data_IF_007141943801
#
_entry.id   IF_007141943801
#
_cell.length_a   1.000
_cell.length_b   1.000
_cell.length_c   1.000
_cell.angle_alpha   90.00
_cell.angle_beta   90.00
_cell.angle_gamma   90.00
#
_symmetry.space_group_name_H-M   'P 1'
#
loop_
_entity.id
_entity.type
_entity.pdbx_description
1 polymer ?
#
# COMPACT_ATOMS: atom_id res chain seq x y z
N UNK A 1 41.74 1.51 19.74
CA UNK A 1 40.07 1.82 19.94
C UNK A 1 39.70 2.28 18.73
N UNK A 2 40.41 3.03 17.79
CA UNK A 2 39.91 2.92 16.52
C UNK A 2 39.59 1.44 15.42
N UNK A 3 40.83 0.64 15.18
CA UNK A 3 40.93 -0.27 14.64
C UNK A 3 39.75 -1.53 15.60
N UNK A 4 39.25 -1.65 16.37
CA UNK A 4 37.97 -2.29 16.94
C UNK A 4 36.85 -2.03 16.46
N UNK A 5 36.68 -0.04 16.54
CA UNK A 5 35.64 -0.01 16.54
C UNK A 5 35.15 -0.25 14.45
N UNK A 6 36.45 0.19 14.09
CA UNK A 6 36.14 -0.12 12.25
C UNK A 6 35.80 -1.56 12.12
N UNK A 7 36.68 -2.98 12.69
CA UNK A 7 36.56 -4.00 12.73
C UNK A 7 35.16 -4.46 12.82
N UNK A 8 34.31 -3.52 13.62
CA UNK A 8 33.24 -3.52 14.24
C UNK A 8 32.09 -3.28 12.80
N UNK A 9 32.73 -1.96 12.81
CA UNK A 9 31.87 -1.47 11.38
C UNK A 9 31.71 -2.40 10.44
N UNK A 10 32.95 -2.68 9.79
CA UNK A 10 33.31 -3.79 8.82
C UNK A 10 32.39 -4.29 8.43
N UNK A 11 31.92 -5.66 10.05
CA UNK A 11 31.32 -6.42 10.17
C UNK A 11 29.92 -6.71 10.09
N UNK A 12 29.18 -5.36 10.42
CA UNK A 12 27.65 -4.86 10.52
C UNK A 12 27.44 -4.21 8.65
N UNK A 13 28.51 -3.52 8.65
CA UNK A 13 27.97 -2.59 7.42
C UNK A 13 27.19 -3.50 6.04
N UNK A 14 27.80 -5.08 5.62
CA UNK A 14 26.87 -5.84 4.98
C UNK A 14 26.00 -6.26 5.43
N UNK A 15 25.22 -6.38 6.81
CA UNK A 15 24.17 -6.53 7.01
C UNK A 15 22.96 -5.03 6.25
N UNK A 16 23.27 -3.82 6.91
CA UNK A 16 22.94 -2.72 6.51
C UNK A 16 22.67 -2.55 4.98
N UNK A 17 24.11 -2.70 4.19
CA UNK A 17 23.75 -3.09 2.63
C UNK A 17 22.98 -4.38 1.86
N UNK A 18 22.37 -5.22 2.61
CA UNK A 18 21.40 -6.31 2.40
C UNK A 18 19.93 -5.72 2.29
N UNK A 19 19.89 -4.67 3.55
CA UNK A 19 18.86 -4.30 4.00
C UNK A 19 18.24 -3.09 3.02
N UNK A 20 19.20 -2.41 2.72
CA UNK A 20 19.07 -1.35 2.00
C UNK A 20 18.62 -1.73 0.58
N UNK A 21 19.32 -2.80 0.13
CA UNK A 21 19.06 -3.90 -0.99
C UNK A 21 17.87 -4.78 -1.10
N UNK A 22 17.67 -4.73 -0.05
CA UNK A 22 16.41 -5.60 -0.37
C UNK A 22 15.29 -5.66 -1.50
N UNK A 23 14.56 -6.50 -2.56
CA UNK A 23 13.80 -6.37 -3.02
C UNK A 23 12.76 -6.21 -2.52
N UNK A 24 12.06 -6.69 -1.52
CA UNK A 24 11.08 -6.35 -1.01
C UNK A 24 10.60 -4.93 -0.09
N UNK A 25 11.33 -4.42 0.16
CA UNK A 25 11.81 -3.13 1.02
C UNK A 25 11.67 -2.29 -0.17
N UNK A 26 12.50 -2.17 -1.40
CA UNK A 26 12.63 -1.18 -2.11
C UNK A 26 11.15 -1.06 -3.12
N UNK A 27 10.93 -2.49 -2.94
CA UNK A 27 9.06 -2.22 -3.70
C UNK A 27 8.02 -1.79 -2.63
N UNK A 28 8.23 -1.86 -1.51
CA UNK A 28 7.45 -1.22 -0.45
C UNK A 28 7.51 0.27 -0.51
N UNK A 29 8.70 1.17 -0.36
CA UNK A 29 9.34 2.07 -1.01
C UNK A 29 8.92 2.79 -2.15
N UNK A 30 9.16 2.40 -3.32
CA UNK A 30 8.85 2.66 -4.66
C UNK A 30 7.09 2.52 -4.91
N UNK A 31 6.63 1.75 -4.16
CA UNK A 31 4.92 1.83 -3.88
C UNK A 31 4.09 2.72 -3.45
N UNK A 32 4.80 3.20 -2.35
CA UNK A 32 4.08 4.18 -1.14
C UNK A 32 4.94 6.00 -1.94
N UNK A 33 6.16 5.69 -2.38
CA UNK A 33 6.46 7.29 -2.81
C UNK A 33 5.19 7.46 -4.02
N UNK A 34 5.35 6.11 -4.71
CA UNK A 34 3.95 6.13 -5.88
C UNK A 34 2.33 6.85 -5.78
N UNK A 35 2.50 7.05 -4.20
CA UNK A 35 1.31 7.50 -3.27
C UNK A 35 1.20 9.19 -3.46
N UNK A 36 2.37 9.60 -3.38
CA UNK A 36 2.71 10.99 -3.31
C UNK A 36 1.62 12.10 -3.54
N UNK A 37 1.04 11.89 -5.16
CA UNK A 37 0.38 12.43 -5.92
C UNK A 37 -0.95 12.72 -5.57
N UNK A 38 -1.49 11.43 -5.26
CA UNK A 38 -3.03 10.97 -4.70
C UNK A 38 -3.17 11.44 -3.26
N UNK A 39 -2.47 11.66 -2.41
CA UNK A 39 -2.23 12.17 -0.84
C UNK A 39 -2.11 13.91 -1.08
N UNK A 40 -1.46 14.26 -2.19
CA UNK A 40 -1.27 15.69 -2.33
C UNK A 40 -2.83 16.33 -2.50
N UNK A 41 -3.47 16.03 -3.32
CA UNK A 41 -4.68 15.76 -3.76
C UNK A 41 -5.21 15.97 -2.90
N UNK A 42 -5.52 15.36 -2.40
CA UNK A 42 -6.44 14.98 -1.07
C UNK A 42 -6.26 15.51 0.14
N UNK A 43 -4.77 15.70 0.30
CA UNK A 43 -5.13 16.73 1.43
C UNK A 43 -5.34 18.24 1.35
N UNK A 44 -5.02 18.68 0.21
CA UNK A 44 -5.52 19.63 0.26
C UNK A 44 -7.02 19.97 0.21
N UNK A 45 -7.13 19.22 -0.81
CA UNK A 45 -9.11 18.90 -0.55
C UNK A 45 -9.66 19.26 0.58
N UNK A 46 -8.93 18.37 1.60
CA UNK A 46 -9.53 18.78 2.66
C UNK A 46 -9.42 19.92 3.85
N UNK A 47 -8.31 20.50 3.35
CA UNK A 47 -7.96 21.63 3.65
C UNK A 47 -9.35 22.88 3.36
N UNK A 48 -9.40 22.44 2.20
CA UNK A 48 -9.98 23.63 1.46
C UNK A 48 -11.85 23.20 1.93
N UNK A 49 -12.21 22.13 2.55
CA UNK A 49 -13.33 21.69 2.93
C UNK A 49 -12.89 22.70 4.49
N UNK A 50 -12.50 22.48 5.40
CA UNK A 50 -12.04 23.04 6.93
C UNK A 50 -11.87 24.28 7.13
N UNK A 51 -11.01 25.09 6.01
CA UNK A 51 -10.30 26.55 6.66
C UNK A 51 -11.81 27.30 6.15
N UNK A 52 -12.73 27.23 5.35
CA UNK A 52 -14.00 28.24 5.69
C UNK A 52 -14.46 28.37 7.52
N UNK A 53 -14.35 27.31 8.11
CA UNK A 53 -14.43 27.03 9.34
C UNK A 53 -13.64 28.13 10.16
N UNK A 54 -12.14 28.05 9.93
CA UNK A 54 -11.56 28.58 10.70
C UNK A 54 -11.18 30.11 10.16
N UNK A 55 -11.61 30.59 8.64
CA UNK A 55 -11.17 31.89 7.87
C UNK A 55 -12.82 31.94 7.40
N UNK A 56 -13.41 33.34 8.34
CA UNK A 56 -14.41 33.49 7.75
C UNK A 56 -14.34 34.17 5.83
N UNK A 57 -13.23 34.68 5.94
CA UNK A 57 -12.94 35.77 4.67
C UNK A 57 -13.10 34.36 3.31
N UNK A 58 -12.75 33.70 3.76
CA UNK A 58 -13.07 32.20 2.27
C UNK A 58 -14.24 31.19 2.91
N UNK A 59 -15.15 31.71 3.35
CA UNK A 59 -16.52 31.26 2.81
C UNK A 59 -17.27 30.45 1.90
N UNK A 60 -16.91 31.75 0.54
CA UNK A 60 -17.00 31.06 -0.76
C UNK A 60 -16.46 29.78 -1.37
N UNK A 61 -15.84 29.33 -0.66
CA UNK A 61 -15.42 27.69 -0.79
C UNK A 61 -16.41 26.65 -0.35
N UNK A 62 -17.25 27.13 0.71
CA UNK A 62 -18.38 26.31 1.03
C UNK A 62 -18.77 26.03 -0.39
N UNK A 63 -19.27 26.83 -1.28
CA UNK A 63 -19.79 26.35 -2.42
C UNK A 63 -19.25 25.06 -3.28
N UNK A 64 -18.08 25.12 -2.80
CA UNK A 64 -16.86 23.94 -3.53
C UNK A 64 -16.88 22.53 -2.91
N UNK A 65 -18.02 22.80 -1.77
CA UNK A 65 -17.85 21.58 -0.37
C UNK A 65 -17.79 20.43 -1.15
N UNK A 66 -18.78 20.05 -1.62
CA UNK A 66 -19.39 18.67 -2.98
C UNK A 66 -18.06 18.07 -3.72
N UNK A 67 -16.95 19.30 -4.57
CA UNK A 67 -15.75 18.98 -4.80
C UNK A 67 -14.99 18.47 -4.42
N UNK A 68 -14.67 19.41 -3.48
CA UNK A 68 -13.37 18.78 -2.48
C UNK A 68 -13.87 17.42 -1.78
N UNK A 69 -14.96 17.04 -1.29
CA UNK A 69 -15.43 16.05 -0.62
C UNK A 69 -15.44 14.65 -1.68
N UNK A 70 -15.54 14.80 -2.93
CA UNK A 70 -15.13 13.99 -3.87
C UNK A 70 -13.79 13.51 -4.37
N UNK A 71 -13.08 14.46 -4.47
CA UNK A 71 -11.63 14.99 -4.36
C UNK A 71 -10.95 14.02 -3.54
N UNK A 72 -11.20 14.21 -2.17
CA UNK A 72 -10.98 13.19 -0.85
C UNK A 72 -11.09 11.82 -0.87
N UNK A 73 -12.10 12.14 -1.11
CA UNK A 73 -13.27 10.04 -1.71
C UNK A 73 -12.11 9.76 -2.29
N UNK A 74 -12.32 9.66 -3.93
CA UNK A 74 -11.51 9.34 -4.84
C UNK A 74 -9.63 8.96 -4.53
N UNK A 75 -9.04 10.12 -3.44
CA UNK A 75 -7.65 10.24 -3.39
C UNK A 75 -7.21 8.92 -2.24
N UNK A 76 -7.79 10.03 -1.09
CA UNK A 76 -7.19 9.53 0.19
C UNK A 76 -8.43 8.38 0.89
N UNK A 77 -9.58 8.50 0.15
CA UNK A 77 -10.53 7.61 0.91
C UNK A 77 -10.64 6.44 -0.25
N UNK A 78 -9.41 6.28 -1.64
CA UNK A 78 -9.72 4.78 -2.34
C UNK A 78 -7.70 4.67 -2.18
N UNK A 79 -7.18 5.04 -0.99
CA UNK A 79 -5.98 4.80 -1.58
C UNK A 79 -5.19 3.29 -1.28
N UNK A 80 -6.39 2.04 -0.65
CA UNK A 80 -5.52 1.33 -0.63
C UNK A 80 -5.88 0.28 -2.27
N UNK A 81 -6.54 0.87 -3.31
CA UNK A 81 -6.47 0.81 -4.49
C UNK A 81 -4.88 0.97 -5.24
N UNK A 82 -4.46 2.16 -5.00
CA UNK A 82 -3.61 2.73 -5.24
C UNK A 82 -1.99 1.65 -5.15
N UNK A 83 -2.17 1.50 -3.14
CA UNK A 83 -1.22 0.69 -3.26
C UNK A 83 -1.03 -0.67 -3.56
N UNK A 84 -2.45 -1.44 -3.90
CA UNK A 84 -2.28 -2.86 -4.35
C UNK A 84 -1.38 -2.64 -5.57
N UNK A 85 -1.91 -1.62 -6.45
CA UNK A 85 -1.39 -1.73 -8.17
C UNK A 85 -0.29 -1.52 -7.93
N UNK A 86 0.35 -0.46 -6.99
CA UNK A 86 1.64 0.15 -6.93
C UNK A 86 2.68 -1.07 -6.21
N UNK A 87 1.94 -1.42 -4.98
CA UNK A 87 2.67 -2.90 -4.71
C UNK A 87 2.72 -3.95 -5.46
N UNK A 88 2.16 -4.55 -6.46
CA UNK A 88 2.92 -5.59 -7.49
C UNK A 88 3.71 -5.20 -8.32
N UNK A 89 3.28 -3.68 -8.84
CA UNK A 89 4.20 -3.35 -9.92
C UNK A 89 5.74 -3.37 -9.72
N UNK A 90 5.61 -2.92 -8.44
CA UNK A 90 7.30 -2.16 -7.94
C UNK A 90 8.08 -3.83 -7.32
N UNK A 91 7.13 -4.83 -7.31
CA UNK A 91 7.83 -5.80 -6.63
C UNK A 91 7.96 -6.89 -7.86
N UNK A 92 7.54 -6.76 -9.28
CA UNK A 92 7.56 -7.75 -10.08
C UNK A 92 8.89 -6.94 -10.80
N UNK A 93 9.00 -5.35 -10.81
CA UNK A 93 10.38 -4.60 -11.77
C UNK A 93 11.68 -5.25 -10.75
N UNK A 94 11.61 -5.28 -9.30
CA UNK A 94 12.40 -5.60 -8.33
C UNK A 94 13.24 -6.85 -8.63
N UNK A 95 12.22 -7.95 -8.41
CA UNK A 95 12.27 -9.19 -8.34
C UNK A 95 12.68 -9.92 -9.81
N UNK A 96 11.94 -9.13 -10.92
CA UNK A 96 12.67 -9.59 -11.90
C UNK A 96 12.37 -8.30 -13.38
N UNK A 97 13.40 -7.86 -13.61
CA UNK A 97 13.28 -6.42 -13.90
C UNK A 97 13.34 -6.26 -15.32
N UNK A 98 13.31 -7.60 -16.54
CA UNK A 98 12.72 -7.74 -17.81
C UNK A 98 11.22 -7.90 -18.10
N UNK A 99 10.35 -7.72 -17.29
CA UNK A 99 8.88 -7.62 -16.87
C UNK A 99 8.15 -5.81 -16.83
N UNK A 100 7.27 -5.79 -17.47
CA UNK A 100 7.05 -4.18 -17.23
C UNK A 100 6.43 -3.93 -15.66
N UNK A 101 5.82 -5.22 -15.34
CA UNK A 101 5.18 -5.41 -14.28
C UNK A 101 3.69 -4.81 -14.24
N UNK A 102 3.18 -4.07 -15.47
CA UNK A 102 1.71 -4.14 -15.25
C UNK A 102 0.73 -5.18 -15.14
N UNK A 103 0.71 -6.02 -15.89
CA UNK A 103 -0.07 -7.10 -15.66
C UNK A 103 -0.06 -7.79 -14.21
N UNK A 104 0.97 -8.05 -13.42
CA UNK A 104 0.48 -8.39 -11.98
C UNK A 104 -0.18 -7.32 -11.25
N UNK A 105 0.58 -6.18 -11.63
CA UNK A 105 -0.27 -4.99 -11.10
C UNK A 105 -1.99 -4.71 -11.14
N UNK A 106 -2.53 -4.82 -12.47
CA UNK A 106 -3.50 -5.41 -12.89
C UNK A 106 -4.42 -6.97 -11.97
N UNK A 107 -3.25 -7.33 -11.84
CA UNK A 107 -4.09 -8.98 -11.23
C UNK A 107 -4.49 -8.58 -9.96
N UNK A 108 -2.90 -7.83 -9.56
CA UNK A 108 -3.51 -7.51 -7.55
C UNK A 108 -4.74 -6.79 -7.26
N UNK A 109 -5.14 -5.74 -8.37
CA UNK A 109 -6.28 -4.99 -8.27
C UNK A 109 -7.46 -6.07 -8.28
N UNK A 110 -7.51 -7.26 -9.04
CA UNK A 110 -8.64 -7.80 -9.10
C UNK A 110 -8.91 -8.68 -8.49
N UNK A 111 -7.24 -9.11 -7.47
CA UNK A 111 -7.36 -9.84 -6.20
C UNK A 111 -7.79 -8.95 -5.30
N UNK A 112 -7.41 -8.08 -4.82
CA UNK A 112 -7.90 -6.89 -4.31
C UNK A 112 -9.45 -6.87 -4.34
N UNK A 113 -9.74 -6.68 -4.83
CA UNK A 113 -11.57 -7.02 -5.06
C UNK A 113 -11.84 -8.20 -4.94
N UNK A 114 -11.44 -9.28 -5.49
CA UNK A 114 -12.07 -10.86 -4.95
C UNK A 114 -12.16 -11.43 -3.43
N UNK A 115 -11.13 -10.33 -2.59
CA UNK A 115 -11.23 -10.90 -1.13
C UNK A 115 -12.07 -9.29 -0.47
N UNK A 116 -12.78 -8.52 -1.60
CA UNK A 116 -13.24 -7.19 -0.66
C UNK A 116 -15.34 -7.52 -0.76
N UNK A 117 -15.63 -8.09 0.52
CA UNK A 117 -16.25 -7.92 0.49
C UNK A 117 -17.61 -6.89 -0.31
N UNK A 118 -18.85 -7.50 -0.70
CA UNK A 118 -19.64 -6.56 -1.29
C UNK A 118 -20.95 -6.13 -0.01
N UNK A 119 -21.04 -5.30 0.26
CA UNK A 119 -22.40 -4.86 0.88
C UNK A 119 -23.58 -4.38 0.39
N UNK A 120 -24.51 -4.76 1.25
CA UNK A 120 -26.13 -3.86 0.34
C UNK A 120 -26.42 -2.67 1.35
N UNK A 121 -26.59 -1.79 0.42
CA UNK A 121 -26.62 -0.56 0.35
C UNK A 121 -28.45 -0.92 0.96
N UNK A 122 -29.19 0.25 1.69
CA UNK A 122 -30.57 0.86 2.11
C UNK A 122 -31.17 0.00 1.01
N UNK A 123 -30.79 0.23 -0.30
CA UNK A 123 -31.94 0.51 -1.62
C UNK A 123 -31.50 -0.97 -2.11
N UNK A 124 -31.02 -2.03 -1.22
CA UNK A 124 -30.66 -3.60 -1.72
C UNK A 124 -29.53 -3.54 -2.34
N UNK A 125 -28.96 -2.37 -3.26
CA UNK A 125 -27.85 -2.51 -4.02
C UNK A 125 -26.43 -3.06 -3.96
N UNK A 126 -26.03 -4.33 -4.62
CA UNK A 126 -24.83 -4.44 -4.38
C UNK A 126 -23.50 -3.63 -4.40
N UNK A 127 -23.26 -2.81 -3.28
CA UNK A 127 -21.86 -1.93 -3.00
C UNK A 127 -20.49 -2.21 -2.68
N UNK A 128 -19.61 -1.93 -3.30
CA UNK A 128 -18.51 -1.94 -2.89
C UNK A 128 -18.15 -1.33 -1.17
N UNK A 129 -17.93 -1.31 -0.18
CA UNK A 129 -17.87 -0.37 1.41
C UNK A 129 -16.30 0.05 0.85
N UNK A 130 -16.63 1.80 0.57
CA UNK A 130 -15.45 2.33 1.10
C UNK A 130 -14.37 2.26 2.00
N UNK A 131 -14.93 1.57 3.35
CA UNK A 131 -13.95 1.36 4.48
C UNK A 131 -13.06 0.56 3.99
N UNK A 132 -12.71 -0.34 3.09
CA UNK A 132 -11.75 -0.79 2.48
C UNK A 132 -11.09 -0.82 1.31
N UNK A 133 -11.85 0.45 0.91
CA UNK A 133 -10.59 0.90 -0.35
C UNK A 133 -10.07 2.19 0.18
N UNK A 134 -10.30 3.09 1.58
CA UNK A 134 -9.52 4.07 2.18
C UNK A 134 -8.30 3.35 3.35
N UNK A 135 -7.88 3.63 3.83
CA UNK A 135 -6.22 3.87 4.59
C UNK A 135 -7.01 2.29 5.64
N UNK A 136 -7.92 1.72 5.98
CA UNK A 136 -8.03 0.72 6.38
C UNK A 136 -7.58 -0.54 6.05
N UNK A 137 -7.66 -0.31 4.42
CA UNK A 137 -7.40 -1.65 3.46
C UNK A 137 -5.90 -1.49 3.10
N UNK A 138 -5.33 -0.46 3.68
CA UNK A 138 -3.74 -0.41 3.14
C UNK A 138 -2.91 -1.32 3.21
N UNK A 139 -2.98 -2.00 4.50
CA UNK A 139 -2.41 -3.29 4.74
C UNK A 139 -2.42 -4.50 4.17
N UNK A 140 -3.87 -4.87 3.85
CA UNK A 140 -4.47 -5.34 2.83
C UNK A 140 -3.70 -5.72 1.33
N UNK A 141 -3.91 -4.39 1.57
CA UNK A 141 -3.41 -3.95 -0.46
C UNK A 141 -1.91 -4.21 -0.14
N UNK A 142 -1.37 -4.01 0.66
CA UNK A 142 0.70 -4.09 0.54
C UNK A 142 0.61 -5.81 1.05
N UNK A 143 -0.11 -6.60 1.30
CA UNK A 143 -0.48 -8.08 1.15
C UNK A 143 -0.24 -8.36 0.14
N UNK A 144 -1.86 -8.60 0.09
CA UNK A 144 -2.21 -8.76 -1.74
C UNK A 144 -1.72 -8.52 -2.76
N UNK A 145 -0.94 -6.96 -2.93
CA UNK A 145 -0.09 -6.53 -3.75
C UNK A 145 1.39 -7.31 -4.15
N UNK A 146 1.78 -7.57 -2.30
CA UNK A 146 3.30 -8.22 -2.37
C UNK A 146 3.22 -9.98 -3.23
N UNK A 147 1.93 -10.40 -2.34
CA UNK A 147 1.96 -11.44 -2.29
C UNK A 147 1.55 -12.07 -4.22
N UNK A 148 0.43 -10.88 -4.95
CA UNK A 148 0.38 -11.38 -6.05
C UNK A 148 1.68 -10.94 -7.02
N UNK A 149 2.59 -10.05 -7.03
CA UNK A 149 3.67 -10.17 -7.60
C UNK A 149 4.63 -11.22 -7.25
N UNK A 150 4.62 -11.48 -6.26
CA UNK A 150 5.59 -12.63 -5.81
C UNK A 150 5.24 -13.98 -6.72
N UNK A 151 4.13 -14.39 -6.14
CA UNK A 151 3.12 -15.51 -7.14
C UNK A 151 3.53 -15.52 -8.72
N UNK A 152 3.35 -13.97 -8.74
CA UNK A 152 3.54 -13.53 -10.60
C UNK A 152 4.87 -14.25 -10.99
N UNK A 153 5.84 -13.48 -10.25
CA UNK A 153 7.18 -14.19 -11.04
C UNK A 153 7.46 -15.53 -10.81
N UNK A 154 7.05 -16.44 -9.53
CA UNK A 154 7.29 -17.38 -9.59
C UNK A 154 6.64 -18.14 -10.47
N UNK A 155 5.75 -17.96 -11.73
CA UNK A 155 4.92 -18.83 -12.29
C UNK A 155 5.45 -18.27 -13.89
N UNK A 156 5.95 -17.18 -13.69
CA UNK A 156 7.17 -16.31 -15.08
C UNK A 156 8.20 -17.45 -15.02
N UNK A 157 8.75 -17.41 -13.95
CA UNK A 157 10.27 -18.04 -14.04
C UNK A 157 10.46 -19.76 -13.85
N UNK A 158 9.18 -20.43 -13.52
CA UNK A 158 8.99 -21.97 -14.02
C UNK A 158 8.04 -21.88 -14.99
N UNK A 159 8.29 -21.01 -15.87
CA UNK A 159 7.84 -20.99 -17.32
C UNK A 159 6.01 -21.80 -17.67
N UNK A 160 5.38 -21.06 -16.70
CA UNK A 160 3.66 -21.16 -16.61
C UNK A 160 3.00 -20.49 -17.35
N UNK A 161 3.09 -20.13 -18.53
CA UNK A 161 2.77 -19.39 -19.29
C UNK A 161 2.37 -19.81 -20.59
N UNK A 162 1.68 -19.14 -21.52
CA UNK A 162 1.04 -19.40 -22.70
C UNK A 162 2.06 -18.81 -23.83
N UNK A 163 2.94 -19.29 -25.00
CA UNK A 163 4.19 -19.34 -25.57
C UNK A 163 3.08 -18.88 -27.18
N UNK A 164 3.60 -17.55 -27.40
CA UNK A 164 2.94 -17.05 -28.79
C UNK A 164 4.05 -17.57 -30.05
N UNK A 165 3.51 -18.00 -31.43
CA UNK A 165 4.82 -18.29 -32.06
C UNK A 165 5.27 -17.16 -32.75
N UNK A 166 6.56 -17.18 -33.45
CA UNK A 166 7.23 -16.68 -34.09
C UNK A 166 6.62 -15.66 -35.18
N UNK A 167 6.13 -14.08 -34.94
CA UNK A 167 4.94 -13.39 -35.74
C UNK A 167 4.22 -12.66 -35.08
N UNK A 168 4.19 -13.22 -33.64
CA UNK A 168 3.07 -12.00 -32.89
C UNK A 168 3.36 -11.49 -32.13
N UNK A 169 3.01 -9.80 -32.69
CA UNK A 169 3.20 -9.00 -32.13
C UNK A 169 3.65 -8.74 -30.25
N UNK A 170 4.76 -8.05 -30.15
CA UNK A 170 5.05 -8.09 -28.43
C UNK A 170 3.94 -7.88 -27.40
N UNK A 171 2.83 -7.08 -27.17
CA UNK A 171 1.45 -6.61 -27.00
C UNK A 171 0.66 -7.81 -26.84
N UNK A 172 0.53 -8.44 -27.73
CA UNK A 172 -0.28 -9.79 -27.50
C UNK A 172 0.48 -10.81 -26.95
N UNK A 173 1.61 -11.35 -27.09
CA UNK A 173 2.58 -12.72 -26.18
C UNK A 173 2.54 -11.68 -24.71
N UNK A 174 2.50 -10.71 -24.80
CA UNK A 174 2.61 -10.34 -22.78
C UNK A 174 1.24 -10.79 -22.65
N UNK A 175 0.38 -10.29 -22.92
CA UNK A 175 -1.24 -10.61 -22.58
C UNK A 175 -1.04 -11.61 -22.48
N UNK A 176 -1.22 -12.50 -23.21
CA UNK A 176 -1.45 -14.54 -23.49
C UNK A 176 -0.05 -14.79 -22.25
N UNK A 177 0.81 -14.78 -22.45
CA UNK A 177 2.00 -14.90 -21.03
C UNK A 177 1.05 -14.73 -19.86
N UNK A 178 0.54 -13.54 -19.56
CA UNK A 178 0.06 -13.53 -18.12
C UNK A 178 -1.31 -13.71 -18.34
N UNK A 179 -1.70 -14.95 -18.63
CA UNK A 179 -3.36 -15.00 -19.04
C UNK A 179 -3.41 -16.48 -17.49
N UNK A 180 -2.44 -17.18 -17.59
CA UNK A 180 -2.15 -18.56 -17.04
C UNK A 180 -1.73 -18.01 -15.28
N UNK A 181 -0.87 -17.29 -15.42
CA UNK A 181 -0.84 -16.22 -14.66
C UNK A 181 -1.91 -15.80 -13.62
N UNK A 182 -2.45 -15.04 -14.44
CA UNK A 182 -3.91 -14.31 -13.44
C UNK A 182 -5.08 -15.47 -12.78
N UNK A 183 -5.44 -16.37 -13.82
CA UNK A 183 -5.91 -17.47 -13.47
C UNK A 183 -5.71 -18.11 -12.16
N UNK A 184 -4.51 -18.73 -12.38
CA UNK A 184 -3.81 -19.59 -11.03
C UNK A 184 -4.02 -18.17 -9.45
N UNK A 185 -3.54 -16.94 -9.89
CA UNK A 185 -3.32 -16.54 -8.74
C UNK A 185 -4.46 -15.99 -8.47
N UNK A 186 -6.03 -15.81 -8.99
CA UNK A 186 -6.90 -15.50 -8.95
C UNK A 186 -7.73 -17.05 -8.20
N UNK A 187 -7.59 -18.15 -8.47
CA UNK A 187 -8.28 -19.14 -7.77
C UNK A 187 -7.32 -19.34 -6.43
N UNK A 188 -6.41 -18.72 -6.19
CA UNK A 188 -5.61 -19.13 -5.14
C UNK A 188 -6.41 -17.69 -4.13
N UNK A 189 -7.06 -16.69 -4.60
CA UNK A 189 -7.53 -15.61 -3.78
C UNK A 189 -8.79 -15.49 -3.48
N UNK A 190 -9.20 -16.39 -4.54
CA UNK A 190 -10.57 -16.97 -4.47
C UNK A 190 -11.18 -17.70 -3.03
N UNK A 191 -9.91 -18.81 -3.41
CA UNK A 191 -9.99 -19.89 -2.32
C UNK A 191 -9.63 -19.32 -0.93
N UNK A 192 -8.81 -18.05 -0.30
CA UNK A 192 -8.35 -17.53 1.05
C UNK A 192 -9.77 -16.81 0.69
N UNK A 193 -10.50 -15.95 -0.02
CA UNK A 193 -11.60 -15.63 0.31
C UNK A 193 -12.56 -16.37 1.23
N UNK A 194 -12.94 -17.09 0.57
CA UNK A 194 -13.78 -18.55 1.13
C UNK A 194 -13.63 -19.01 2.57
N UNK A 195 -12.13 -18.87 2.72
CA UNK A 195 -11.66 -19.59 4.24
C UNK A 195 -12.19 -18.53 5.08
N UNK A 196 -11.77 -16.84 4.27
CA UNK A 196 -11.82 -16.06 5.59
C UNK A 196 -13.77 -15.85 5.83
N UNK A 197 -14.71 -15.84 5.31
CA UNK A 197 -15.99 -15.73 4.89
C UNK A 197 -16.12 -17.22 5.95
N UNK A 198 -15.73 -17.85 5.91
CA UNK A 198 -16.20 -19.30 6.88
C UNK A 198 -15.19 -18.58 8.28
N UNK A 199 -14.96 -17.99 8.43
CA UNK A 199 -14.00 -17.69 9.63
C UNK A 199 -14.72 -16.61 10.49
N UNK A 200 -14.38 -15.99 12.02
CA UNK A 200 -14.63 -15.54 12.87
C UNK A 200 -14.85 -13.79 12.32
N UNK A 201 -13.89 -13.99 11.27
CA UNK A 201 -13.34 -12.26 10.80
C UNK A 201 -13.97 -11.95 10.09
N UNK A 202 -15.12 -12.65 9.31
CA UNK A 202 -15.68 -12.48 7.88
C UNK A 202 -15.58 -12.16 6.68
N UNK A 203 -13.87 -11.56 6.46
CA UNK A 203 -13.45 -10.70 5.57
C UNK A 203 -11.83 -11.03 5.65
N UNK A 204 -11.04 -11.17 4.69
CA UNK A 204 -9.56 -10.67 4.63
C UNK A 204 -9.47 -9.18 5.21
N UNK A 205 -10.23 -8.78 4.96
CA UNK A 205 -9.52 -7.05 5.78
C UNK A 205 -9.54 -6.90 6.74
N UNK A 206 -10.76 -7.60 7.55
CA UNK A 206 -11.13 -7.27 8.83
C UNK A 206 -9.86 -7.92 9.80
N UNK A 207 -9.51 -9.84 9.27
CA UNK A 207 -8.58 -9.87 10.15
C UNK A 207 -6.98 -9.21 9.74
N UNK A 208 -6.99 -8.85 8.88
CA UNK A 208 -5.56 -8.09 8.47
C UNK A 208 -5.73 -6.53 9.53
N UNK A 209 -6.79 -5.67 9.63
CA UNK A 209 -6.69 -5.14 10.36
C UNK A 209 -6.67 -5.20 11.63
N UNK A 210 -7.60 -6.14 12.36
CA UNK A 210 -7.21 -6.31 13.91
C UNK A 210 -6.33 -7.39 14.02
N UNK A 211 -5.66 -8.09 13.48
CA UNK A 211 -4.23 -8.99 14.14
C UNK A 211 -2.86 -8.28 13.47
N UNK A 212 -3.22 -7.67 12.58
CA UNK A 212 -1.77 -6.74 12.14
C UNK A 212 -2.18 -5.09 12.34
N UNK A 213 -2.87 -4.49 11.61
CA UNK A 213 -3.11 -2.73 11.41
C UNK A 213 -2.99 -2.08 12.69
N UNK A 214 -4.08 -3.01 13.83
CA UNK A 214 -4.50 -2.19 15.18
C UNK A 214 -3.28 -2.47 15.70
N UNK A 215 -2.51 -3.38 16.42
CA UNK A 215 -1.62 -3.37 17.27
C UNK A 215 -0.72 -2.73 17.14
N UNK A 216 -0.08 -2.68 15.46
CA UNK A 216 0.86 -2.41 15.12
C UNK A 216 0.95 -0.70 15.16
N UNK A 217 -0.42 -0.04 14.95
CA UNK A 217 -0.63 1.36 15.20
C UNK A 217 -0.80 1.80 16.66
N UNK A 218 -0.95 0.80 17.82
CA UNK A 218 -1.08 1.44 18.60
C UNK A 218 0.40 1.12 19.56
N UNK A 219 1.45 0.27 18.64
CA UNK A 219 2.97 0.57 18.81
C UNK A 219 3.56 2.57 18.59
N UNK A 220 3.63 1.86 16.99
CA UNK A 220 3.73 2.77 16.40
C UNK A 220 3.05 4.55 16.02
N UNK A 221 2.01 4.56 16.81
CA UNK A 221 1.73 5.72 17.40
C UNK A 221 2.96 6.33 18.89
N UNK A 222 3.31 5.75 19.61
CA UNK A 222 3.62 6.31 20.74
C UNK A 222 4.94 7.06 20.60
N UNK A 223 5.05 7.69 21.23
CA UNK A 223 7.01 8.67 21.41
C UNK A 223 8.26 7.58 21.36
N UNK A 224 7.57 6.85 22.04
CA UNK A 224 8.62 5.74 22.22
C UNK A 224 9.70 4.83 20.65
N UNK A 225 8.21 4.81 19.61
CA UNK A 225 8.37 4.08 18.81
C UNK A 225 8.93 5.46 17.61
N UNK A 226 8.26 6.45 17.79
CA UNK A 226 8.92 7.92 16.68
C UNK A 226 10.46 7.91 17.20
N UNK A 227 10.48 8.14 18.59
CA UNK A 227 12.63 7.94 19.03
C UNK A 227 13.25 6.95 18.08
N UNK A 228 12.47 5.67 18.75
CA UNK A 228 13.19 4.46 17.67
C UNK A 228 13.52 4.41 16.21
N UNK A 229 12.57 4.26 15.98
CA UNK A 229 12.47 5.03 14.43
C UNK A 229 13.56 6.30 13.95
N UNK A 230 13.24 7.33 14.65
CA UNK A 230 14.10 7.87 14.30
C UNK A 230 15.74 7.60 14.42
N UNK A 231 15.97 6.94 15.88
CA UNK A 231 17.24 6.20 15.63
C UNK A 231 17.99 5.40 14.76
N UNK A 232 17.07 4.59 14.38
CA UNK A 232 17.04 3.56 13.71
C UNK A 232 17.63 4.57 12.02
N UNK A 233 17.14 5.57 11.48
CA UNK A 233 17.46 6.12 10.16
C UNK A 233 18.60 7.30 10.57
N UNK A 234 18.93 7.39 11.73
CA UNK A 234 20.19 8.12 11.89
C UNK A 234 21.39 7.06 12.25
N UNK A 235 21.34 5.97 12.35
CA UNK A 235 22.08 4.52 12.95
C UNK A 235 22.38 4.75 10.97
N UNK A 236 21.31 4.14 10.39
CA UNK A 236 21.24 4.36 8.80
C UNK A 236 22.50 5.01 8.07
N UNK A 237 22.39 6.55 8.38
CA UNK A 237 22.74 7.17 7.80
C UNK A 237 24.42 6.99 8.55
N UNK A 238 24.63 6.78 9.68
CA UNK A 238 26.08 6.54 9.92
C UNK A 238 26.88 5.28 9.10
N UNK A 239 26.23 4.41 8.45
CA UNK A 239 26.65 3.30 7.74
C UNK A 239 26.25 4.10 5.92
N UNK A 240 26.46 4.96 6.01
CA UNK A 240 26.29 5.50 4.70
C UNK A 240 24.82 5.52 3.74
N UNK A 241 23.57 4.49 4.30
CA UNK A 241 22.61 4.15 3.68
C UNK A 241 21.70 5.66 4.35
N UNK A 242 21.06 6.14 2.90
CA UNK A 242 19.97 7.36 3.44
C UNK A 242 18.62 6.50 4.33
N UNK A 243 19.07 6.67 6.22
CA UNK A 243 17.83 5.85 6.53
C UNK A 243 16.45 6.35 6.00
N UNK A 244 16.34 7.98 6.07
CA UNK A 244 14.93 8.31 5.64
C UNK A 244 14.04 7.41 4.42
N UNK A 245 15.06 7.04 3.34
CA UNK A 245 14.20 6.76 2.26
C UNK A 245 14.19 4.72 2.24
N UNK A 246 14.79 4.32 3.31
CA UNK A 246 14.57 2.47 4.13
C UNK A 246 13.58 2.88 4.79
N UNK A 247 13.72 3.45 5.37
CA UNK A 247 12.65 3.68 6.75
C UNK A 247 11.20 4.12 6.50
N UNK A 248 11.28 5.35 6.34
CA UNK A 248 10.43 6.02 5.77
C UNK A 248 8.14 5.81 5.33
N UNK A 249 9.45 4.81 3.93
CA UNK A 249 8.26 4.66 3.73
C UNK A 249 7.18 3.37 3.91
N UNK A 250 8.11 2.06 4.74
CA UNK A 250 7.39 1.46 5.69
C UNK A 250 6.69 1.87 6.78
N UNK A 251 7.34 3.01 7.28
CA UNK A 251 6.22 3.50 8.44
C UNK A 251 5.37 4.37 8.00
N UNK A 252 5.25 4.70 6.87
CA UNK A 252 4.29 5.81 6.26
C UNK A 252 3.42 4.99 5.55
N UNK A 253 3.61 3.64 5.39
CA UNK A 253 2.05 2.51 5.66
C UNK A 253 1.71 2.46 6.57
N UNK A 254 2.14 2.27 8.03
CA UNK A 254 1.66 2.60 9.04
C UNK A 254 1.02 3.60 9.88
N UNK A 255 1.58 4.84 9.63
CA UNK A 255 1.15 6.14 9.80
C UNK A 255 -0.15 6.63 9.29
N UNK A 256 -0.49 6.04 7.79
CA UNK A 256 -1.29 6.73 6.99
C UNK A 256 -2.81 6.35 7.13
N UNK A 257 -2.57 5.22 7.98
CA UNK A 257 -4.21 4.92 8.87
C UNK A 257 -4.78 5.73 9.83
N UNK A 258 -3.52 6.14 10.48
CA UNK A 258 -3.56 7.25 11.64
C UNK A 258 -3.93 8.68 11.22
N UNK A 259 -3.04 8.89 9.85
CA UNK A 259 -3.69 10.52 9.13
C UNK A 259 -4.76 10.48 8.94
N UNK A 260 -5.81 9.27 7.97
CA UNK A 260 -6.37 9.19 7.78
C UNK A 260 -7.65 9.39 9.00
N UNK A 261 -7.47 8.78 10.34
CA UNK A 261 -8.37 8.54 11.01
C UNK A 261 -8.47 10.48 11.78
N UNK A 262 -7.13 10.82 12.04
CA UNK A 262 -7.19 12.08 12.20
C UNK A 262 -7.94 13.34 11.28
N UNK A 263 -7.37 12.88 9.71
CA UNK A 263 -8.03 13.62 9.05
C UNK A 263 -9.56 13.89 8.96
N UNK A 264 -10.49 12.13 9.08
CA UNK A 264 -11.76 12.16 9.48
C UNK A 264 -12.12 12.77 10.81
N UNK A 265 -11.70 12.92 11.86
CA UNK A 265 -12.06 13.48 13.04
C UNK A 265 -12.26 15.22 12.29
N UNK A 266 -11.21 15.53 12.08
CA UNK A 266 -11.07 17.17 12.19
C UNK A 266 -12.13 17.66 10.74
N UNK A 267 -12.46 16.74 10.06
CA UNK A 267 -13.59 17.17 8.85
C UNK A 267 -14.98 16.85 9.32
N UNK A 268 -15.10 15.59 10.51
CA UNK A 268 -16.19 15.93 11.32
C UNK A 268 -16.71 17.33 12.76
N UNK A 269 -15.27 17.96 12.96
CA UNK A 269 -15.14 18.73 13.57
C UNK A 269 -14.47 18.36 15.11
N UNK A 270 -13.92 17.02 15.00
CA UNK A 270 -13.41 16.52 16.17
C UNK A 270 -11.99 16.61 16.51
N UNK A 271 -11.70 16.55 17.33
CA UNK A 271 -10.37 16.48 18.00
C UNK A 271 -9.79 15.15 17.51
N UNK A 272 -8.48 15.55 17.01
CA UNK A 272 -7.02 14.29 16.39
C UNK A 272 -7.29 13.11 17.46
N UNK A 273 -7.60 12.10 16.95
CA UNK A 273 -7.36 11.24 18.37
C UNK A 273 -5.82 10.59 18.33
N UNK A 274 -4.89 10.84 16.71
CA UNK A 274 -3.39 10.45 17.22
C UNK A 274 -2.27 11.72 17.29
#
# INVERSE_FOLDING_TARGET
>A
MKEKITSYFDKISPFFDKLGNNSYLKSISGAMMGTLGPILIGSISVLLLVLPKSLPALSFLRNFAGIFAKLNQITIGSMALYVVVLMAYHLVKNLRPTEDGISAAIIALLCFFIITPLSMTIDEVSAIPSTWLSAQGVFSAMIVGLATGRIYVLLKDKGWTIKMPAGVPPMVTKVFESILPTVIICIVFIVLNSIFEASTFGNMHQFVYSIIQEPLQGIGGSIGAVVLISLIQQILWFFGIHGTNVVMPLVQALWMAMDVENLNAVAAGQTPPN
#
